data_IF_325093636525
#
_entry.id   IF_325093636525
#
_cell.length_a   1.000
_cell.length_b   1.000
_cell.length_c   1.000
_cell.angle_alpha   90.00
_cell.angle_beta   90.00
_cell.angle_gamma   90.00
#
_symmetry.space_group_name_H-M   'P 1'
#
loop_
_entity.id
_entity.type
_entity.pdbx_description
1 polymer ?
#
# COMPACT_ATOMS: atom_id res chain seq x y z
N UNK A 1 -8.47 37.48 32.00
CA UNK A 1 -7.09 37.00 31.21
C UNK A 1 -6.12 35.64 31.75
N UNK A 2 -6.22 35.80 33.08
CA UNK A 2 -5.66 34.42 33.72
C UNK A 2 -6.48 32.86 33.74
N UNK A 3 -7.59 32.79 33.51
CA UNK A 3 -8.74 31.70 32.86
C UNK A 3 -7.97 31.35 31.18
N UNK A 4 -8.13 32.07 30.50
CA UNK A 4 -8.11 32.05 29.21
C UNK A 4 -6.96 31.51 29.18
N UNK A 5 -5.57 31.91 29.49
CA UNK A 5 -4.26 31.07 29.38
C UNK A 5 -4.23 29.82 29.71
N UNK A 6 -4.97 29.69 30.88
CA UNK A 6 -5.22 28.19 31.70
C UNK A 6 -6.05 26.97 30.16
N UNK A 7 -6.75 27.38 30.14
CA UNK A 7 -7.84 27.14 28.88
C UNK A 7 -6.94 26.69 27.58
N UNK A 8 -6.46 27.71 27.26
CA UNK A 8 -5.47 27.43 26.10
C UNK A 8 -4.45 26.37 25.85
N UNK A 9 -4.15 26.31 27.52
CA UNK A 9 -2.87 25.70 27.91
C UNK A 9 -3.35 24.03 27.35
N UNK A 10 -4.39 24.09 28.37
CA UNK A 10 -5.56 22.87 28.32
C UNK A 10 -5.87 22.07 26.99
N UNK A 11 -6.35 23.42 26.35
CA UNK A 11 -6.53 22.71 24.38
C UNK A 11 -5.54 22.23 23.77
N UNK A 12 -3.91 22.81 24.20
CA UNK A 12 -2.71 22.20 23.61
C UNK A 12 -2.26 21.22 24.14
N UNK A 13 -2.26 21.32 25.40
CA UNK A 13 -2.16 19.32 25.74
C UNK A 13 -3.03 18.18 25.35
N UNK A 14 -4.64 18.36 25.08
CA UNK A 14 -5.55 17.36 24.61
C UNK A 14 -5.00 17.20 23.22
N UNK A 15 -4.72 18.36 22.82
CA UNK A 15 -4.57 17.97 21.30
C UNK A 15 -3.01 16.98 20.91
N UNK A 16 -1.30 17.84 21.84
CA UNK A 16 -1.13 16.76 21.31
C UNK A 16 -1.04 15.55 21.83
N UNK A 17 -1.70 15.18 23.30
CA UNK A 17 -2.21 13.83 23.54
C UNK A 17 -2.66 13.15 22.51
N UNK A 18 -3.81 14.07 21.97
CA UNK A 18 -4.76 13.22 20.40
C UNK A 18 -3.45 12.04 19.53
N UNK A 19 -2.48 13.42 19.11
CA UNK A 19 -1.55 13.42 18.10
C UNK A 19 -0.14 12.31 18.40
N UNK A 20 -0.33 12.00 20.00
CA UNK A 20 0.47 10.90 20.31
C UNK A 20 -0.50 9.92 19.67
N UNK A 21 -1.56 9.67 20.56
CA UNK A 21 -2.34 8.47 20.50
C UNK A 21 -2.79 8.03 18.70
N UNK A 22 -2.65 8.96 18.04
CA UNK A 22 -3.01 8.80 16.80
C UNK A 22 -1.64 8.14 16.17
N UNK A 23 -0.21 8.58 16.86
CA UNK A 23 0.89 8.00 16.34
C UNK A 23 1.23 6.81 16.69
N UNK A 24 1.15 6.41 18.04
CA UNK A 24 1.33 5.22 19.13
C UNK A 24 -0.18 4.32 19.30
N UNK A 25 -0.98 4.74 19.25
CA UNK A 25 -2.29 3.63 19.56
C UNK A 25 -2.09 2.51 19.35
N UNK A 26 -1.47 2.22 18.01
CA UNK A 26 -1.80 1.06 17.58
C UNK A 26 -1.01 0.35 18.45
N UNK A 27 -0.38 0.29 19.00
CA UNK A 27 0.83 -0.75 20.49
C UNK A 27 -0.34 -0.93 20.94
N UNK A 28 -1.06 -0.70 21.55
CA UNK A 28 -2.26 -0.28 22.92
C UNK A 28 -3.24 -1.56 21.68
N UNK A 29 -3.98 -0.70 20.58
CA UNK A 29 -5.04 -2.00 20.50
C UNK A 29 -4.54 -2.96 19.73
N UNK A 30 -3.20 -3.22 19.41
CA UNK A 30 -3.08 -4.62 18.24
C UNK A 30 -2.71 -5.39 20.16
N UNK A 31 -3.11 -6.48 19.85
CA UNK A 31 -2.95 -7.74 20.77
C UNK A 31 -1.36 -8.72 20.54
N UNK A 32 -0.83 -9.43 21.34
CA UNK A 32 0.59 -10.07 20.49
C UNK A 32 0.07 -10.44 19.86
N UNK A 33 -0.38 -11.39 19.83
CA UNK A 33 -0.80 -12.53 18.29
C UNK A 33 -1.24 -12.02 16.99
N UNK A 34 -1.90 -10.50 16.72
CA UNK A 34 -1.71 -9.75 15.92
C UNK A 34 -0.48 -9.11 15.45
N UNK A 35 0.00 -8.77 15.98
CA UNK A 35 1.95 -8.38 16.09
C UNK A 35 2.81 -9.40 15.50
N UNK A 36 2.44 -10.45 15.78
CA UNK A 36 3.15 -11.97 15.32
C UNK A 36 2.56 -12.17 13.41
N UNK A 37 1.65 -12.15 13.77
CA UNK A 37 0.63 -12.14 12.11
C UNK A 37 1.31 -11.32 11.03
N UNK A 38 1.76 -9.87 11.88
CA UNK A 38 1.74 -8.93 10.66
C UNK A 38 3.40 -9.47 10.80
N UNK A 39 4.37 -9.43 12.02
CA UNK A 39 6.01 -9.95 11.52
C UNK A 39 5.78 -11.04 10.98
N UNK A 40 5.04 -12.34 11.23
CA UNK A 40 5.13 -12.90 9.77
C UNK A 40 5.09 -12.70 8.78
N UNK A 41 3.71 -12.64 8.33
CA UNK A 41 3.23 -12.09 6.68
C UNK A 41 4.88 -11.08 6.20
N UNK A 42 5.52 -10.45 6.90
CA UNK A 42 6.50 -9.63 6.59
C UNK A 42 7.75 -10.21 6.06
N UNK A 43 8.32 -11.46 7.62
CA UNK A 43 9.43 -12.16 6.84
C UNK A 43 9.31 -12.79 6.32
N UNK A 44 7.85 -13.53 5.90
CA UNK A 44 7.59 -14.68 5.28
C UNK A 44 7.89 -14.47 3.52
N UNK A 45 7.22 -12.45 3.49
CA UNK A 45 7.04 -12.10 2.01
C UNK A 45 8.46 -12.17 1.16
N UNK A 46 8.74 -12.35 0.07
CA UNK A 46 9.09 -12.40 -0.96
C UNK A 46 9.23 -11.19 -1.67
N UNK A 47 10.58 -10.55 -1.45
CA UNK A 47 10.72 -9.72 -2.42
C UNK A 47 10.80 -9.60 -3.75
N UNK A 48 10.19 -8.41 -4.19
CA UNK A 48 9.90 -8.14 -5.35
C UNK A 48 11.49 -7.68 -6.21
N UNK A 49 11.67 -7.62 -7.28
CA UNK A 49 12.87 -7.38 -8.03
C UNK A 49 12.33 -6.14 -8.11
N UNK A 50 13.81 -5.60 -8.51
CA UNK A 50 14.10 -3.62 -8.55
C UNK A 50 13.58 -3.14 -9.06
N UNK A 51 13.55 -3.93 -10.64
CA UNK A 51 12.85 -3.14 -11.92
C UNK A 51 11.71 -3.09 -11.55
N UNK A 52 10.92 -3.83 -10.93
CA UNK A 52 9.52 -3.86 -10.31
C UNK A 52 9.51 -2.56 -9.09
N UNK A 53 9.41 -2.49 -8.51
CA UNK A 53 9.86 -1.48 -7.30
C UNK A 53 10.30 0.09 -7.86
N UNK A 54 10.95 0.19 -8.95
CA UNK A 54 11.27 1.09 -9.57
C UNK A 54 10.07 1.81 -10.12
N UNK A 55 9.42 0.66 -11.33
CA UNK A 55 8.68 0.70 -11.89
C UNK A 55 7.05 1.50 -11.21
N UNK A 56 6.59 0.48 -10.07
CA UNK A 56 5.92 0.90 -9.47
C UNK A 56 6.19 2.22 -8.32
N UNK A 57 6.95 2.44 -8.35
CA UNK A 57 7.35 3.83 -7.35
C UNK A 57 7.43 5.01 -8.44
N UNK A 58 7.63 5.08 -9.51
CA UNK A 58 7.38 5.90 -10.81
C UNK A 58 5.57 5.97 -10.65
N UNK A 59 5.02 4.60 -11.24
CA UNK A 59 3.60 5.11 -11.51
C UNK A 59 2.82 5.79 -10.31
N UNK A 60 3.36 5.36 -9.21
CA UNK A 60 2.76 5.80 -7.91
C UNK A 60 3.39 6.75 -7.41
N UNK A 61 4.29 8.15 -7.93
CA UNK A 61 5.08 9.41 -7.44
C UNK A 61 5.21 8.75 -6.31
N UNK A 62 6.28 8.44 -6.00
CA UNK A 62 7.55 8.25 -5.13
C UNK A 62 6.96 7.41 -3.60
N UNK A 63 5.39 6.65 -3.66
CA UNK A 63 5.09 6.45 -2.69
C UNK A 63 5.68 5.42 -2.16
N UNK A 64 7.06 4.58 -2.33
CA UNK A 64 7.78 3.99 -1.44
C UNK A 64 8.33 4.88 -0.31
N UNK A 65 8.36 5.86 -0.61
CA UNK A 65 9.07 7.30 0.23
C UNK A 65 8.25 7.81 1.57
N UNK A 66 6.73 7.75 0.73
CA UNK A 66 5.78 8.78 1.55
C UNK A 66 4.97 7.43 2.80
N UNK A 67 4.45 7.76 3.68
CA UNK A 67 3.42 7.61 4.70
C UNK A 67 2.06 7.57 4.73
N UNK A 68 1.71 7.24 5.30
CA UNK A 68 0.38 7.23 5.51
C UNK A 68 -0.59 8.88 5.99
N UNK A 69 0.10 9.61 6.44
CA UNK A 69 -0.25 10.68 6.79
C UNK A 69 0.14 11.31 5.44
N UNK A 70 0.80 11.46 4.28
CA UNK A 70 0.26 12.04 3.08
C UNK A 70 -0.48 11.96 2.06
N UNK A 71 -1.18 10.55 2.29
CA UNK A 71 -2.06 10.42 1.66
C UNK A 71 -3.73 11.04 2.36
N UNK A 72 -3.42 10.98 3.24
CA UNK A 72 -4.52 11.48 4.49
C UNK A 72 -4.42 13.33 3.90
N UNK A 73 -3.20 13.40 4.09
CA UNK A 73 -3.46 14.91 3.92
C UNK A 73 -3.66 15.55 2.47
N UNK A 74 -3.58 14.55 1.26
CA UNK A 74 -3.86 14.82 -0.06
C UNK A 74 -5.26 14.47 -0.10
N UNK A 75 -6.27 13.64 0.40
CA UNK A 75 -7.39 13.29 0.56
C UNK A 75 -8.08 14.87 0.81
N UNK A 76 -7.56 15.68 1.93
CA UNK A 76 -7.91 16.59 2.55
C UNK A 76 -8.17 18.09 1.52
N UNK A 77 -6.56 18.01 1.02
CA UNK A 77 -6.59 19.19 -0.09
C UNK A 77 -6.79 19.04 -1.20
N UNK A 78 -6.66 17.68 -1.98
CA UNK A 78 -7.15 17.19 -3.50
C UNK A 78 -8.11 16.51 -3.16
N UNK A 79 -9.35 16.55 -3.82
CA UNK A 79 -10.28 15.44 -4.09
C UNK A 79 -10.51 15.02 -5.19
N UNK A 80 -9.41 15.06 -6.22
CA UNK A 80 -8.91 14.39 -7.50
C UNK A 80 -8.23 13.78 -7.60
N UNK A 81 -8.46 12.13 -7.87
CA UNK A 81 -7.79 11.36 -8.89
C UNK A 81 -6.36 10.89 -8.36
N UNK A 82 -6.05 10.71 -6.95
CA UNK A 82 -4.97 9.78 -7.07
C UNK A 82 -5.62 8.38 -6.24
N UNK A 83 -5.84 7.17 -7.32
CA UNK A 83 -6.12 6.18 -7.07
C UNK A 83 -4.42 5.35 -5.98
N UNK A 84 -5.16 5.31 -4.42
CA UNK A 84 -4.56 4.53 -3.59
C UNK A 84 -3.06 3.57 -4.27
N UNK A 85 -1.83 4.33 -3.64
CA UNK A 85 -0.94 3.31 -3.47
C UNK A 85 0.02 3.35 -2.39
N UNK A 86 -0.58 3.69 -1.03
CA UNK A 86 0.21 3.03 -0.20
C UNK A 86 0.46 1.60 0.43
N UNK A 87 1.28 1.23 0.34
CA UNK A 87 1.70 -0.37 0.29
C UNK A 87 0.92 -1.13 1.94
N UNK A 88 1.68 -0.12 2.77
CA UNK A 88 1.32 -0.61 4.14
C UNK A 88 -0.22 -0.07 4.49
N UNK A 89 -1.28 1.56 4.16
CA UNK A 89 -2.18 0.68 3.97
C UNK A 89 -3.05 -0.17 3.05
N UNK A 90 -2.45 -0.53 1.99
CA UNK A 90 -3.29 -1.66 0.91
C UNK A 90 -3.31 -2.80 2.16
N UNK A 91 -2.01 -2.92 3.04
CA UNK A 91 -1.35 -4.41 4.23
C UNK A 91 -2.12 -3.93 4.92
N UNK A 92 -2.65 -3.21 5.76
CA UNK A 92 -3.54 -2.96 6.68
C UNK A 92 -5.11 -3.36 6.27
N UNK A 93 -5.34 -2.90 5.50
CA UNK A 93 -6.98 -3.14 4.71
C UNK A 93 -6.89 -4.82 4.99
N UNK A 94 -5.98 -5.38 4.22
CA UNK A 94 -5.86 -6.79 3.98
C UNK A 94 -5.48 -7.62 5.19
N UNK A 95 -4.78 -7.45 6.30
CA UNK A 95 -4.66 -8.01 7.46
C UNK A 95 -6.17 -7.87 8.26
N UNK A 96 -6.65 -6.25 8.14
CA UNK A 96 -7.31 -6.10 9.13
C UNK A 96 -8.58 -7.27 9.30
N UNK A 97 -9.25 -8.05 8.48
CA UNK A 97 -10.26 -8.84 8.40
C UNK A 97 -9.43 -10.25 9.30
N UNK A 98 -8.40 -10.54 9.60
CA UNK A 98 -7.82 -11.45 10.43
C UNK A 98 -7.54 -11.06 11.75
N UNK A 99 -7.37 -9.66 11.95
CA UNK A 99 -7.47 -9.50 13.51
C UNK A 99 -8.45 -9.72 14.51
N UNK A 100 -8.19 -10.20 15.65
CA UNK A 100 -8.90 -10.07 16.92
C UNK A 100 -9.67 -8.73 17.17
N UNK A 101 -9.90 -7.80 16.92
CA UNK A 101 -10.11 -6.63 16.94
C UNK A 101 -11.86 -6.16 17.22
N UNK A 102 -12.43 -6.19 18.20
CA UNK A 102 -13.64 -5.75 18.51
C UNK A 102 -14.16 -4.77 18.11
N UNK A 103 -15.40 -4.68 17.33
CA UNK A 103 -15.38 -3.26 16.81
C UNK A 103 -15.46 -1.95 16.23
N UNK A 104 -14.37 -2.86 14.72
CA UNK A 104 -13.32 -1.80 14.58
C UNK A 104 -14.24 -0.87 13.96
N UNK A 105 -13.49 0.33 13.76
CA UNK A 105 -13.71 1.63 13.28
C UNK A 105 -12.78 2.05 12.38
N UNK A 106 -13.17 2.98 12.04
CA UNK A 106 -12.03 3.72 10.79
C UNK A 106 -10.71 4.42 11.60
N UNK A 107 -11.07 4.62 13.10
CA UNK A 107 -9.71 4.55 13.33
C UNK A 107 -8.31 3.56 14.05
N UNK A 108 -9.22 2.72 14.19
CA UNK A 108 -8.88 1.33 14.34
C UNK A 108 -7.76 0.72 13.29
N UNK A 109 -8.17 0.92 11.90
CA UNK A 109 -7.33 0.50 10.83
C UNK A 109 -6.39 1.94 10.58
N UNK A 110 -7.01 3.50 11.34
CA UNK A 110 -5.49 4.25 11.08
C UNK A 110 -4.32 4.13 11.95
N UNK A 111 -4.84 3.25 13.10
CA UNK A 111 -3.44 3.35 13.99
C UNK A 111 -3.06 1.79 13.94
N UNK A 112 -3.29 0.78 13.42
CA UNK A 112 -3.19 -0.56 12.79
C UNK A 112 -2.18 -0.09 11.78
N UNK A 113 -2.50 1.02 11.03
CA UNK A 113 -1.52 1.43 9.14
C UNK A 113 -0.07 2.10 10.19
N UNK A 114 -0.70 3.20 11.10
CA UNK A 114 0.36 3.36 12.12
C UNK A 114 1.85 2.93 12.60
N UNK A 115 1.25 1.80 13.22
CA UNK A 115 1.64 0.81 13.90
C UNK A 115 2.78 -0.02 12.58
N UNK A 116 2.06 -0.67 11.71
CA UNK A 116 3.01 -1.23 10.08
C UNK A 116 4.18 -0.18 10.16
N UNK A 117 3.63 1.36 9.58
CA UNK A 117 4.53 2.19 9.11
C UNK A 117 6.02 2.68 10.08
N UNK A 118 5.63 2.50 11.26
CA UNK A 118 6.62 2.13 12.19
C UNK A 118 7.69 1.30 12.68
N UNK A 119 7.00 0.42 12.66
CA UNK A 119 7.98 -0.87 12.29
C UNK A 119 8.57 -1.71 10.91
N UNK A 120 8.10 -1.12 9.86
CA UNK A 120 8.06 -1.87 8.46
C UNK A 120 8.50 -0.53 7.45
N UNK A 121 9.16 -0.45 6.81
CA UNK A 121 8.60 0.25 5.59
C UNK A 121 8.07 0.00 4.06
N UNK A 122 7.23 1.03 3.32
CA UNK A 122 6.67 0.56 2.56
C UNK A 122 7.36 -0.35 1.59
N UNK A 123 8.35 -0.63 1.27
CA UNK A 123 8.84 -2.12 0.33
C UNK A 123 8.20 -2.99 1.11
N UNK A 124 8.44 -3.28 2.39
CA UNK A 124 8.35 -4.32 2.98
C UNK A 124 6.88 -4.47 2.82
N UNK A 125 6.01 -3.87 2.84
CA UNK A 125 4.31 -3.55 2.66
C UNK A 125 4.15 -4.03 1.35
N UNK A 126 4.85 -3.57 0.22
CA UNK A 126 4.26 -4.06 -1.12
C UNK A 126 4.90 -5.34 -1.22
N UNK A 127 6.08 -5.85 -0.64
CA UNK A 127 6.60 -7.27 -0.81
C UNK A 127 5.43 -8.38 -0.36
N UNK A 128 4.89 -7.77 0.94
CA UNK A 128 3.32 -8.26 1.40
C UNK A 128 2.53 -8.33 -0.04
N UNK A 129 2.46 -7.11 -0.24
CA UNK A 129 0.80 -7.31 -1.11
C UNK A 129 1.11 -7.93 -2.06
N UNK A 130 2.56 -8.22 -2.87
CA UNK A 130 2.50 -8.87 -3.85
C UNK A 130 2.68 -10.08 -3.80
N UNK A 131 3.65 -10.60 -2.96
CA UNK A 131 3.92 -11.98 -2.35
C UNK A 131 2.52 -12.48 -2.04
N UNK A 132 1.51 -12.36 -1.37
CA UNK A 132 0.44 -12.67 -0.82
C UNK A 132 -0.97 -13.01 -1.60
N UNK A 133 -0.80 -11.73 -2.85
CA UNK A 133 -1.90 -11.67 -3.74
C UNK A 133 -1.92 -12.77 -4.84
N UNK A 134 -3.31 -13.17 -5.31
CA UNK A 134 -3.43 -14.19 -6.28
C UNK A 134 -3.36 -13.49 -7.40
N UNK A 135 -2.97 -13.55 -8.31
CA UNK A 135 -3.18 -13.25 -9.96
C UNK A 135 -4.13 -14.02 -10.52
N UNK A 136 -5.11 -14.87 -10.09
CA UNK A 136 -5.36 -16.30 -10.55
C UNK A 136 -4.59 -17.01 -10.64
N UNK A 137 -5.72 -18.27 -10.99
CA UNK A 137 -5.09 -19.57 -11.60
C UNK A 137 -3.82 -19.75 -10.19
N UNK A 138 -3.55 -19.08 -9.05
CA UNK A 138 -3.15 -19.83 -7.94
C UNK A 138 -1.56 -19.32 -8.22
N UNK A 139 -1.55 -18.13 -8.97
CA UNK A 139 -0.28 -17.57 -9.07
C UNK A 139 0.23 -16.43 -8.26
N UNK A 140 0.99 -16.49 -7.08
CA UNK A 140 1.18 -15.90 -6.30
C UNK A 140 2.73 -15.50 -6.08
N UNK A 141 2.81 -13.78 -6.16
CA UNK A 141 4.08 -13.12 -6.64
C UNK A 141 4.65 -12.79 -7.62
N UNK A 142 5.29 -12.31 -7.69
CA UNK A 142 5.99 -11.31 -8.88
C UNK A 142 6.26 -12.58 -10.56
N UNK A 143 7.26 -13.39 -9.40
CA UNK A 143 8.42 -14.53 -10.48
C UNK A 143 7.12 -15.91 -10.67
N UNK A 144 6.00 -15.80 -10.36
CA UNK A 144 4.88 -16.93 -11.06
C UNK A 144 4.01 -16.00 -11.63
N UNK A 145 3.99 -15.05 -11.34
CA UNK A 145 3.07 -14.09 -12.83
C UNK A 145 3.89 -13.94 -13.46
N UNK A 146 4.87 -13.29 -14.03
CA UNK A 146 6.04 -13.31 -14.75
C UNK A 146 6.30 -14.16 -15.79
N UNK A 147 6.48 -16.23 -15.27
CA UNK A 147 6.88 -16.84 -15.65
C UNK A 147 5.34 -17.82 -16.38
N UNK A 148 4.28 -17.01 -16.01
CA UNK A 148 2.94 -17.55 -16.50
C UNK A 148 2.35 -16.80 -17.53
N UNK A 149 2.77 -15.47 -17.65
CA UNK A 149 2.16 -14.79 -18.97
C UNK A 149 2.99 -14.26 -19.48
N UNK A 150 4.75 -14.44 -19.37
CA UNK A 150 5.91 -14.09 -20.46
C UNK A 150 6.45 -14.84 -20.59
N UNK A 151 6.89 -15.97 -19.83
CA UNK A 151 8.03 -16.40 -19.72
C UNK A 151 9.29 -16.55 -19.42
N UNK A 152 9.23 -15.28 -18.62
CA UNK A 152 10.47 -14.83 -18.19
C UNK A 152 10.69 -14.64 -16.56
N UNK A 153 11.54 -14.23 -16.39
CA UNK A 153 11.85 -14.10 -15.00
C UNK A 153 11.47 -12.70 -14.28
N UNK A 154 11.15 -12.57 -13.44
CA UNK A 154 10.79 -10.97 -12.87
C UNK A 154 11.41 -9.82 -13.07
N UNK A 155 12.87 -10.02 -13.20
CA UNK A 155 14.04 -9.36 -13.31
C UNK A 155 14.10 -8.82 -14.91
N UNK A 156 13.47 -9.76 -15.96
CA UNK A 156 13.39 -8.98 -16.87
C UNK A 156 12.80 -8.57 -17.62
N UNK A 157 11.16 -8.27 -17.02
CA UNK A 157 10.00 -7.88 -17.28
C UNK A 157 10.26 -6.00 -17.66
N UNK A 158 9.76 -5.97 -19.09
CA UNK A 158 9.92 -4.97 -19.58
C UNK A 158 8.51 -4.10 -19.04
N UNK A 159 8.79 -2.40 -19.18
CA UNK A 159 8.41 -1.87 -18.35
C UNK A 159 6.52 -1.97 -18.43
N UNK A 160 6.01 -2.60 -19.77
CA UNK A 160 4.47 -2.61 -20.22
C UNK A 160 4.31 -4.10 -19.72
N UNK A 161 4.92 -5.13 -19.64
CA UNK A 161 4.62 -6.37 -18.84
C UNK A 161 4.68 -6.14 -17.21
N UNK A 162 4.89 -5.14 -16.91
CA UNK A 162 4.59 -4.90 -15.23
C UNK A 162 3.59 -3.96 -15.15
N UNK A 163 3.43 -3.34 -16.26
CA UNK A 163 1.77 -2.69 -16.08
C UNK A 163 1.07 -3.33 -16.22
N UNK A 164 1.18 -5.03 -17.23
CA UNK A 164 -0.06 -5.76 -17.03
C UNK A 164 0.12 -6.60 -15.87
N UNK A 165 1.35 -6.42 -14.88
CA UNK A 165 0.94 -7.25 -13.66
C UNK A 165 0.19 -6.09 -12.63
N UNK A 166 0.22 -4.73 -12.79
CA UNK A 166 -0.30 -4.53 -12.28
C UNK A 166 -2.11 -3.92 -13.05
N UNK A 167 -1.96 -3.78 -13.56
CA UNK A 167 -3.11 -3.77 -14.29
C UNK A 167 -4.15 -5.32 -13.63
N UNK A 168 -3.36 -6.76 -13.49
CA UNK A 168 -4.15 -7.56 -12.69
C UNK A 168 -4.43 -7.67 -11.36
N UNK A 169 -3.29 -6.74 -11.06
CA UNK A 169 -3.06 -6.59 -9.29
C UNK A 169 -4.02 -5.48 -8.88
N UNK A 170 -4.75 -4.34 -9.92
CA UNK A 170 -6.03 -3.79 -9.10
C UNK A 170 -6.92 -4.53 -9.36
N UNK A 171 -7.39 -5.43 -10.82
CA UNK A 171 -8.04 -6.38 -10.65
C UNK A 171 -8.02 -7.37 -11.70
N UNK A 172 -7.94 -8.48 -10.81
CA UNK A 172 -7.42 -9.78 -11.50
C UNK A 172 -8.75 -10.59 -12.35
N UNK A 173 -10.08 -10.19 -12.25
CA UNK A 173 -11.17 -10.84 -12.87
C UNK A 173 -11.13 -10.17 -14.50
N UNK A 174 -11.31 -8.46 -13.61
CA UNK A 174 -11.27 -7.81 -14.89
C UNK A 174 -10.48 -7.75 -15.92
N UNK A 175 -9.34 -7.26 -15.35
CA UNK A 175 -8.42 -7.16 -15.97
C UNK A 175 -7.50 -8.44 -16.78
N UNK A 176 -7.81 -9.85 -16.46
CA UNK A 176 -7.23 -11.33 -17.09
C UNK A 176 -6.85 -10.65 -18.62
N UNK A 177 -6.14 -10.70 -19.20
CA UNK A 177 -5.56 -10.63 -20.05
C UNK A 177 -6.84 -12.33 -21.22
N UNK A 178 -6.68 -13.30 -20.41
CA UNK A 178 -7.30 -14.92 -21.35
C UNK A 178 -9.16 -14.38 -20.93
N UNK A 179 -9.66 -13.71 -20.16
CA UNK A 179 -11.42 -13.11 -19.84
C UNK A 179 -11.67 -12.23 -20.66
N UNK A 180 -10.62 -11.27 -20.78
CA UNK A 180 -10.79 -9.99 -21.59
C UNK A 180 -9.73 -9.55 -22.27
N UNK A 181 -9.46 -9.89 -23.14
CA UNK A 181 -7.70 -9.11 -23.70
C UNK A 181 -7.81 -7.67 -23.73
N UNK A 182 -8.76 -7.20 -24.57
CA UNK A 182 -8.67 -5.73 -24.60
C UNK A 182 -8.82 -5.17 -23.62
N UNK A 183 -10.13 -5.60 -22.86
CA UNK A 183 -9.41 -4.48 -21.19
C UNK A 183 -8.39 -4.73 -20.09
N UNK A 184 -7.65 -5.90 -20.49
CA UNK A 184 -6.30 -5.72 -19.94
C UNK A 184 -5.26 -4.93 -20.92
N UNK A 185 -5.15 -5.00 -22.15
CA UNK A 185 -4.59 -4.24 -22.79
C UNK A 185 -4.89 -2.82 -22.84
N UNK A 186 -5.84 -2.62 -22.77
CA UNK A 186 -6.66 -0.67 -22.36
C UNK A 186 -5.93 -0.59 -20.79
N UNK A 187 -6.09 -1.27 -19.68
CA UNK A 187 -4.96 -1.20 -18.59
C UNK A 187 -3.71 -1.01 -18.24
N UNK A 188 -3.29 -2.31 -18.66
CA UNK A 188 -1.73 -2.17 -19.11
C UNK A 188 -1.17 -0.74 -19.84
N UNK A 189 -2.08 -0.58 -21.41
CA UNK A 189 -1.37 0.71 -21.54
C UNK A 189 -1.47 2.14 -20.90
N UNK A 190 -2.85 1.93 -20.06
CA UNK A 190 -2.74 2.38 -18.99
C UNK A 190 -1.55 3.31 -17.75
N UNK A 191 -1.72 2.06 -17.14
CA UNK A 191 -0.35 2.27 -16.65
C UNK A 191 1.07 2.57 -17.13
N UNK A 192 1.28 2.06 -18.43
CA UNK A 192 2.73 2.25 -19.07
C UNK A 192 2.53 3.81 -19.32
N UNK A 193 1.48 4.60 -19.47
CA UNK A 193 1.55 5.78 -20.37
C UNK A 193 1.52 7.04 -18.85
N UNK A 194 1.17 6.19 -17.56
CA UNK A 194 1.61 6.92 -16.48
C UNK A 194 3.19 6.90 -16.03
N UNK A 195 3.43 5.31 -16.25
CA UNK A 195 4.80 5.45 -15.99
C UNK A 195 5.61 6.24 -16.99
N UNK A 196 5.51 6.46 -18.20
CA UNK A 196 6.40 7.44 -18.77
C UNK A 196 6.04 8.92 -18.40
N UNK A 197 4.82 9.01 -18.35
CA UNK A 197 4.20 10.51 -17.84
C UNK A 197 5.34 11.12 -16.61
N UNK A 198 5.31 10.07 -15.97
CA UNK A 198 6.27 10.11 -14.48
C UNK A 198 7.38 10.65 -14.45
N UNK A 199 7.91 9.22 -15.25
CA UNK A 199 9.36 9.01 -15.19
C UNK A 199 9.66 10.73 -15.82
N UNK A 200 8.64 11.49 -16.73
CA UNK A 200 9.94 12.60 -17.28
C UNK A 200 9.35 13.58 -15.80
N UNK A 201 8.73 13.62 -14.83
CA UNK A 201 8.62 14.39 -14.21
C UNK A 201 10.07 14.40 -12.89
N UNK A 202 10.22 13.11 -12.74
CA UNK A 202 11.20 12.73 -11.51
C UNK A 202 12.74 12.73 -12.13
N UNK A 203 13.03 12.94 -13.43
CA UNK A 203 14.38 13.75 -14.07
C UNK A 203 14.15 15.50 -14.26
#
# INVERSE_FOLDING_TARGET
MKYLKISLLAIGCTFIISILYIEFGGKFRLNKENKKIITWHIRTSKKSPDNFKNFYNTVYLNTLSKNSWNLYIQQLINSSDIDQACPCHTMSNRLMPTFDIKNKSSLDYFLVIRYIEQNYNQEDCLNFNFSNFDFLYGRKGIDQVSRSLFSKPATELQSIEMAEILALYENPIKNNRYGNPERARARATYFYNLYLSNLKKIK
#
